data_IF_135926468012
#
_entry.id   IF_135926468012
#
_cell.length_a   1.000
_cell.length_b   1.000
_cell.length_c   1.000
_cell.angle_alpha   90.00
_cell.angle_beta   90.00
_cell.angle_gamma   90.00
#
_symmetry.space_group_name_H-M   'P 1'
#
loop_
_entity.id
_entity.type
_entity.pdbx_description
1 polymer ?
#
# COMPACT_ATOMS: atom_id res chain seq x y z
N UNK A 1 -10.23 0.08 -11.56
CA UNK A 1 -10.30 -0.24 -10.41
C UNK A 1 -9.16 0.70 -9.28
N UNK A 2 -9.64 0.21 -8.09
CA UNK A 2 -8.79 0.26 -7.06
C UNK A 2 -8.58 -1.09 -6.23
N UNK A 3 -7.50 -0.74 -5.66
CA UNK A 3 -6.82 -1.63 -4.70
C UNK A 3 -6.29 -1.32 -3.09
N UNK A 4 -7.01 -1.53 -2.33
CA UNK A 4 -6.75 -1.44 -0.67
C UNK A 4 -5.35 -2.30 -0.19
N UNK A 5 -4.32 -2.07 0.73
CA UNK A 5 -3.43 -2.55 1.70
C UNK A 5 -3.10 -4.22 0.83
N UNK A 6 -2.33 -4.15 -0.56
CA UNK A 6 -2.35 -4.79 -1.14
C UNK A 6 -1.04 -6.07 -0.19
N UNK A 7 -1.43 -7.44 -0.18
CA UNK A 7 -0.22 -8.44 0.83
C UNK A 7 -0.67 -9.63 -0.38
N UNK A 8 0.16 -9.34 -1.04
CA UNK A 8 0.62 -11.01 -1.80
C UNK A 8 1.60 -11.67 -1.32
N UNK A 9 2.41 -11.77 -0.57
CA UNK A 9 3.26 -12.04 -0.14
C UNK A 9 2.66 -13.66 0.65
N UNK A 10 3.45 -14.64 1.19
CA UNK A 10 3.11 -15.60 2.26
C UNK A 10 3.31 -14.90 3.63
N UNK A 11 4.05 -14.42 3.88
CA UNK A 11 4.07 -13.45 5.43
C UNK A 11 3.51 -12.00 5.70
N UNK A 12 3.30 -11.78 6.64
CA UNK A 12 3.33 -10.15 6.77
C UNK A 12 4.01 -10.05 7.74
N UNK A 13 5.63 -9.57 7.35
CA UNK A 13 6.53 -9.52 8.14
C UNK A 13 8.11 -9.05 7.66
N UNK A 14 8.74 -8.48 8.59
CA UNK A 14 10.38 -8.07 7.94
C UNK A 14 11.31 -8.79 6.93
N UNK A 15 10.70 -10.46 7.38
CA UNK A 15 11.74 -11.32 7.06
C UNK A 15 10.98 -12.95 6.15
N UNK A 16 11.42 -13.84 5.58
CA UNK A 16 10.41 -14.79 5.00
C UNK A 16 10.31 -15.47 6.10
N UNK A 17 11.21 -15.93 6.55
CA UNK A 17 11.21 -17.34 7.45
C UNK A 17 10.37 -17.20 8.90
N UNK A 18 10.24 -15.99 9.14
CA UNK A 18 9.65 -16.10 10.56
C UNK A 18 8.39 -14.68 10.71
N UNK A 19 7.47 -14.99 11.55
CA UNK A 19 6.44 -13.82 11.97
C UNK A 19 5.16 -14.71 10.52
N UNK A 20 3.75 -13.57 11.19
CA UNK A 20 2.70 -14.22 10.63
C UNK A 20 2.41 -14.84 9.37
N UNK A 21 2.01 -15.94 8.97
CA UNK A 21 2.07 -16.97 7.74
C UNK A 21 0.30 -16.62 7.46
N UNK A 22 0.02 -16.30 6.21
CA UNK A 22 -1.16 -16.49 5.57
C UNK A 22 -1.75 -17.79 5.71
N UNK A 23 -2.96 -18.36 5.82
CA UNK A 23 -3.76 -19.27 6.09
C UNK A 23 -4.10 -19.68 4.54
N UNK A 24 -4.76 -18.89 3.79
CA UNK A 24 -5.23 -18.61 2.85
C UNK A 24 -4.99 -17.97 1.16
N UNK A 25 -4.54 -19.21 0.43
CA UNK A 25 -3.94 -17.87 -0.91
C UNK A 25 -4.61 -16.75 -1.00
N UNK A 26 -3.94 -15.87 -2.04
CA UNK A 26 -4.88 -14.94 -2.42
C UNK A 26 -5.77 -15.07 -3.72
N UNK A 27 -6.94 -14.78 -3.60
CA UNK A 27 -8.04 -15.29 -4.47
C UNK A 27 -7.76 -14.86 -5.45
N UNK A 28 -6.51 -14.20 -6.66
CA UNK A 28 -6.26 -13.70 -7.72
C UNK A 28 -4.49 -13.73 -7.46
N UNK A 29 -3.74 -13.99 -8.74
CA UNK A 29 -2.34 -13.75 -8.58
C UNK A 29 -2.01 -12.62 -9.05
N UNK A 30 -1.05 -11.86 -8.74
CA UNK A 30 -0.12 -10.64 -9.08
C UNK A 30 -0.67 -10.13 -10.53
N UNK A 31 0.04 -10.89 -11.59
CA UNK A 31 0.22 -11.61 -12.75
C UNK A 31 -1.56 -10.83 -13.17
N UNK A 32 -2.46 -11.91 -12.83
CA UNK A 32 -3.57 -11.19 -13.20
C UNK A 32 -4.34 -10.47 -12.45
N UNK A 33 -3.97 -9.33 -12.05
CA UNK A 33 -4.40 -8.31 -11.62
C UNK A 33 -5.29 -7.79 -13.01
N UNK A 34 -6.21 -6.71 -13.18
CA UNK A 34 -6.99 -6.16 -14.24
C UNK A 34 -5.84 -4.76 -14.38
N UNK A 35 -6.22 -3.80 -15.34
CA UNK A 35 -5.51 -2.39 -14.85
C UNK A 35 -6.23 -1.92 -13.48
N UNK A 36 -5.25 -1.01 -13.07
CA UNK A 36 -5.77 -0.09 -11.52
C UNK A 36 -5.22 0.75 -11.91
N UNK A 37 -6.36 1.57 -11.40
CA UNK A 37 -6.29 2.97 -11.14
C UNK A 37 -5.27 3.83 -10.72
N UNK A 38 -5.47 2.88 -9.13
CA UNK A 38 -4.34 2.87 -8.23
C UNK A 38 -4.76 2.45 -6.62
N UNK A 39 -3.33 2.65 -6.30
CA UNK A 39 -3.33 1.31 -4.83
C UNK A 39 -4.10 2.73 -3.65
N UNK A 40 -4.16 2.55 -2.37
CA UNK A 40 -4.58 3.06 -1.08
C UNK A 40 -4.23 2.16 0.12
N UNK A 41 -3.18 3.09 0.68
CA UNK A 41 -2.48 2.84 1.77
C UNK A 41 -3.27 3.40 3.22
N UNK A 42 -3.52 2.48 4.30
CA UNK A 42 -4.08 2.73 5.37
C UNK A 42 -3.21 3.05 6.63
N UNK A 43 -2.43 1.98 6.43
CA UNK A 43 -1.42 2.54 7.07
C UNK A 43 -0.17 1.80 7.19
N UNK A 44 0.99 1.99 8.13
CA UNK A 44 2.82 0.52 7.31
C UNK A 44 2.49 -0.38 7.90
N UNK A 45 2.06 -0.88 8.56
CA UNK A 45 1.93 -2.52 9.31
C UNK A 45 2.55 -3.40 8.36
N UNK A 46 3.03 -4.63 8.80
CA UNK A 46 3.36 -5.42 7.71
C UNK A 46 2.00 -6.55 6.97
N UNK A 47 0.99 -6.29 7.33
CA UNK A 47 0.06 -6.93 6.79
C UNK A 47 -1.11 -6.32 6.14
N UNK A 48 -0.47 -4.53 6.26
CA UNK A 48 -1.15 -3.58 5.30
C UNK A 48 -0.40 -3.11 3.98
N UNK A 49 1.02 -2.98 4.67
CA UNK A 49 2.40 -2.76 3.89
C UNK A 49 3.28 -3.73 3.33
N UNK A 50 3.22 -5.05 2.20
CA UNK A 50 3.33 -5.32 1.86
C UNK A 50 5.05 -4.66 0.68
N UNK A 51 6.18 -4.89 0.98
CA UNK A 51 7.32 -4.57 0.08
C UNK A 51 7.15 -5.04 -0.97
N UNK A 52 7.01 -6.44 -1.33
CA UNK A 52 6.91 -7.16 -2.56
C UNK A 52 5.85 -6.80 -3.29
N UNK A 53 4.48 -6.88 -2.82
CA UNK A 53 3.39 -6.37 -3.37
C UNK A 53 3.73 -4.27 -4.16
N UNK A 54 4.13 -3.79 -3.47
CA UNK A 54 4.34 -2.71 -3.73
C UNK A 54 5.35 -2.39 -5.10
N UNK A 55 6.33 -3.43 -4.52
CA UNK A 55 7.12 -2.97 -5.72
C UNK A 55 6.84 -3.76 -7.17
N UNK A 56 6.06 -4.80 -6.92
CA UNK A 56 5.30 -5.66 -8.03
C UNK A 56 4.13 -4.55 -9.03
N UNK A 57 3.62 -3.73 -8.46
CA UNK A 57 2.69 -2.90 -8.79
C UNK A 57 3.10 -1.62 -8.97
N UNK A 58 4.83 -0.93 -8.50
CA UNK A 58 4.79 0.50 -9.01
C UNK A 58 4.91 0.91 -10.39
N UNK A 59 4.94 -0.43 -11.31
CA UNK A 59 4.69 0.11 -12.85
C UNK A 59 3.13 -0.30 -13.30
N UNK A 60 2.47 -0.60 -12.89
CA UNK A 60 1.18 -1.16 -13.12
C UNK A 60 0.16 -0.61 -12.92
N UNK A 61 0.63 0.41 -11.54
CA UNK A 61 -0.58 1.18 -11.61
C UNK A 61 -0.48 2.40 -11.64
N UNK A 62 -1.21 3.18 -11.54
CA UNK A 62 -1.64 4.66 -12.19
C UNK A 62 -0.59 5.65 -10.95
N UNK A 63 -1.07 5.64 -9.42
CA UNK A 63 -0.95 6.08 -8.66
C UNK A 63 -0.92 5.12 -6.95
N UNK A 64 -0.05 6.06 -5.95
CA UNK A 64 -0.55 5.49 -4.83
C UNK A 64 -0.71 6.74 -3.89
N UNK A 65 -2.13 6.62 -3.31
CA UNK A 65 -2.12 7.39 -2.13
C UNK A 65 -2.41 6.94 -1.18
N UNK A 66 -1.65 7.83 -0.19
CA UNK A 66 -0.76 7.19 0.97
C UNK A 66 -1.46 8.57 2.75
N UNK A 67 -1.01 7.80 3.30
CA UNK A 67 -0.54 8.51 4.69
C UNK A 67 0.89 9.66 4.99
N UNK A 68 0.99 10.55 5.43
CA UNK A 68 2.19 10.97 5.39
C UNK A 68 3.08 10.14 6.05
N UNK A 69 4.04 10.22 5.68
CA UNK A 69 5.67 9.19 5.81
C UNK A 69 5.16 8.18 5.47
N UNK A 70 4.10 7.14 5.02
CA UNK A 70 4.18 6.05 4.56
C UNK A 70 4.40 6.03 3.22
N UNK A 71 4.22 7.15 2.22
CA UNK A 71 4.65 7.78 1.26
C UNK A 71 6.23 7.59 0.56
N UNK A 72 6.72 8.18 1.51
CA UNK A 72 8.09 8.35 1.80
C UNK A 72 8.71 6.46 1.77
N UNK A 73 8.03 6.16 1.85
CA UNK A 73 8.47 4.46 1.99
C UNK A 73 8.64 3.77 1.01
N UNK A 74 7.56 4.44 0.10
CA UNK A 74 6.84 3.86 -1.17
C UNK A 74 8.36 4.39 -2.35
N UNK A 75 8.97 5.33 -2.24
CA UNK A 75 9.69 5.80 -2.90
C UNK A 75 10.91 5.05 -2.62
N UNK A 76 11.42 5.03 -1.37
CA UNK A 76 12.54 4.34 -0.79
C UNK A 76 12.28 2.76 -1.38
N UNK A 77 11.46 2.58 -1.67
CA UNK A 77 11.47 1.01 -2.57
C UNK A 77 11.40 1.34 -3.81
N UNK A 78 11.28 2.55 -4.48
CA UNK A 78 11.29 2.40 -6.25
C UNK A 78 10.42 3.30 -6.79
N UNK A 79 9.11 3.41 -5.99
CA UNK A 79 8.09 4.16 -6.70
C UNK A 79 8.34 5.38 -6.84
N UNK A 80 8.11 5.48 -8.22
CA UNK A 80 8.20 7.09 -8.55
C UNK A 80 7.59 7.97 -8.38
N UNK A 81 7.99 8.95 -7.44
CA UNK A 81 7.52 9.82 -6.71
C UNK A 81 6.33 10.41 -7.45
N UNK A 82 6.50 10.78 -8.89
CA UNK A 82 5.47 11.54 -9.32
C UNK A 82 3.94 10.10 -9.02
N UNK A 83 4.17 9.33 -9.14
CA UNK A 83 2.98 8.72 -8.64
C UNK A 83 2.54 8.57 -7.44
N UNK A 84 3.71 9.19 -6.09
CA UNK A 84 2.76 9.24 -4.78
C UNK A 84 2.21 10.18 -4.79
N UNK A 85 1.02 10.06 -3.19
CA UNK A 85 -0.06 11.72 -3.08
C UNK A 85 0.18 11.02 -1.35
N UNK A 86 0.14 11.92 -0.76
CA UNK A 86 0.56 11.79 0.63
C UNK A 86 -0.24 12.74 1.29
N UNK A 87 -1.53 12.28 2.21
CA UNK A 87 -2.13 13.22 2.73
C UNK A 87 -2.43 13.35 3.92
N UNK A 88 -2.60 14.27 4.58
CA UNK A 88 -2.57 14.27 6.20
C UNK A 88 -4.52 14.58 6.30
N UNK A 89 -4.39 14.33 7.42
CA UNK A 89 -5.92 13.90 8.35
C UNK A 89 -6.80 14.81 7.96
N UNK A 90 -8.12 14.64 7.00
CA UNK A 90 -9.19 15.62 6.17
C UNK A 90 -8.36 16.20 4.94
N UNK A 91 -7.18 16.13 4.32
CA UNK A 91 -7.08 16.42 3.55
C UNK A 91 -7.59 15.51 1.86
N UNK A 92 -7.73 15.52 1.12
CA UNK A 92 -8.74 15.38 -0.12
C UNK A 92 -7.84 15.27 -1.10
N UNK A 93 -8.04 14.19 -2.22
CA UNK A 93 -7.39 14.41 -3.69
C UNK A 93 -8.80 14.44 -4.32
N UNK A 94 -8.87 14.41 -5.72
CA UNK A 94 -9.74 14.31 -7.01
C UNK A 94 -8.63 13.33 -7.95
N UNK A 95 -8.97 12.08 -8.42
CA UNK A 95 -8.42 11.68 -9.38
C UNK A 95 -9.40 11.01 -9.94
N UNK A 96 -9.46 10.88 -11.36
CA UNK A 96 -10.49 10.64 -12.53
C UNK A 96 -11.95 10.90 -12.02
N UNK A 97 -12.53 11.83 -11.18
CA UNK A 97 -13.41 12.65 -10.94
C UNK A 97 -13.73 11.47 -9.41
N UNK A 98 -13.27 10.68 -8.91
CA UNK A 98 -13.18 9.95 -7.93
C UNK A 98 -12.34 10.78 -6.70
N UNK A 99 -13.24 11.42 -5.43
CA UNK A 99 -12.44 12.12 -4.48
C UNK A 99 -12.58 10.95 -3.13
N UNK A 100 -10.66 11.11 -2.65
CA UNK A 100 -10.39 10.73 -1.63
C UNK A 100 -10.10 11.15 -0.82
N UNK A 101 -10.98 11.11 0.58
CA UNK A 101 -10.30 11.88 1.61
C UNK A 101 -9.84 11.31 2.86
N UNK A 102 -8.87 11.42 3.18
CA UNK A 102 -8.08 10.85 4.42
C UNK A 102 -8.89 11.00 6.02
N UNK A 103 -9.53 10.12 6.23
CA UNK A 103 -10.09 10.41 7.40
C UNK A 103 -9.03 9.67 8.37
N UNK A 104 -9.43 10.23 10.25
CA UNK A 104 -8.29 9.88 11.25
C UNK A 104 -8.91 8.52 11.42
N UNK A 105 -7.91 7.97 12.42
CA UNK A 105 -8.11 6.35 12.86
C UNK A 105 -7.29 6.63 14.49
N UNK A 106 -7.84 5.42 15.31
CA UNK A 106 -7.09 4.96 16.08
C UNK A 106 -6.53 3.73 16.08
N UNK A 107 -5.34 4.19 15.17
CA UNK A 107 -4.25 3.13 15.46
C UNK A 107 -3.02 3.18 14.79
N UNK A 108 -2.51 2.48 15.49
CA UNK A 108 -0.85 3.19 15.12
C UNK A 108 0.34 2.57 13.96
N UNK A 109 1.42 3.29 13.80
CA UNK A 109 1.94 2.88 12.56
C UNK A 109 3.41 2.56 12.88
N UNK A 110 3.56 1.57 12.67
CA UNK A 110 4.94 0.92 13.66
C UNK A 110 5.79 -0.28 12.63
N UNK A 111 7.29 -0.18 12.33
CA UNK A 111 7.79 -1.20 11.45
C UNK A 111 8.66 -1.75 12.02
N UNK A 112 9.36 -1.14 13.20
CA UNK A 112 10.51 -1.31 14.53
C UNK A 112 9.91 -1.55 15.71
N UNK A 113 11.28 -2.24 16.56
CA UNK A 113 10.76 -2.15 17.82
C UNK A 113 10.63 -0.41 18.39
N UNK A 114 11.15 0.33 17.87
CA UNK A 114 10.47 1.89 17.89
C UNK A 114 9.84 2.56 17.68
#
# INVERSE_FOLDING_TARGET
LWLTDPVFSRRASPVPFAGPKRFHAPPIALDELPPLAGVILSHNHYDHLDRASIRALADRVGVFVAPLGVGDLLVRWGVDPAKVRQLDWWDAITIDGLQLTATPSQHFSGRGLF
#
